data_IF_204241404145
#
_entry.id   IF_204241404145
#
_cell.length_a   1.000
_cell.length_b   1.000
_cell.length_c   1.000
_cell.angle_alpha   90.00
_cell.angle_beta   90.00
_cell.angle_gamma   90.00
#
_symmetry.space_group_name_H-M   'P 1'
#
loop_
_entity.id
_entity.type
_entity.pdbx_description
1 polymer ?
#
# COMPACT_ATOMS: atom_id res chain seq x y z
N UNK A 1 32.89 -2.50 41.16
CA UNK A 1 31.78 -1.92 40.48
C UNK A 1 31.28 -3.20 40.21
N UNK A 2 30.01 -3.89 40.52
CA UNK A 2 29.21 -5.03 40.77
C UNK A 2 28.62 -5.29 39.12
N UNK A 3 29.19 -6.35 38.36
CA UNK A 3 28.62 -6.92 37.28
C UNK A 3 27.28 -7.07 37.66
N UNK A 4 26.35 -6.45 37.44
CA UNK A 4 24.57 -6.95 37.80
C UNK A 4 24.94 -7.97 36.25
N UNK A 5 24.86 -9.33 36.59
CA UNK A 5 24.44 -10.26 35.75
C UNK A 5 22.54 -9.61 35.22
N UNK A 6 22.61 -9.02 34.21
CA UNK A 6 21.32 -8.92 33.29
C UNK A 6 21.13 -9.99 32.86
N UNK A 7 20.56 -10.98 33.39
CA UNK A 7 19.47 -12.54 33.01
C UNK A 7 19.06 -11.83 31.99
N UNK A 8 18.72 -11.94 30.87
CA UNK A 8 17.84 -11.69 29.98
C UNK A 8 16.33 -12.14 30.05
N UNK A 9 15.43 -11.37 30.32
CA UNK A 9 14.24 -11.64 31.16
C UNK A 9 13.67 -12.67 30.39
N UNK A 10 13.49 -12.71 29.38
CA UNK A 10 12.71 -14.05 28.13
C UNK A 10 13.78 -15.18 28.26
N UNK A 11 14.45 -15.35 28.67
CA UNK A 11 15.80 -16.66 28.92
C UNK A 11 15.28 -17.86 28.88
N UNK A 12 14.18 -17.88 30.34
CA UNK A 12 13.69 -19.19 30.55
C UNK A 12 12.67 -19.37 29.49
N UNK A 13 11.69 -18.40 29.43
CA UNK A 13 11.07 -18.76 27.79
C UNK A 13 11.72 -19.26 26.85
N UNK A 14 12.67 -18.61 26.14
CA UNK A 14 13.34 -19.19 25.46
C UNK A 14 13.91 -20.48 25.50
N UNK A 15 14.23 -20.56 26.42
CA UNK A 15 15.04 -22.54 26.97
C UNK A 15 13.58 -23.05 26.50
N UNK A 16 12.55 -22.63 27.35
CA UNK A 16 10.92 -23.63 27.50
C UNK A 16 11.04 -23.88 26.06
N UNK A 17 10.57 -23.02 25.26
CA UNK A 17 10.05 -23.14 23.45
C UNK A 17 11.16 -23.91 22.91
N UNK A 18 12.24 -22.98 22.95
CA UNK A 18 13.25 -23.81 21.74
C UNK A 18 14.23 -25.14 22.21
N UNK A 19 13.89 -25.45 23.27
CA UNK A 19 14.11 -26.83 23.72
C UNK A 19 13.22 -27.89 24.13
N UNK A 20 12.81 -27.37 25.73
CA UNK A 20 11.82 -28.15 26.06
C UNK A 20 10.45 -28.67 25.11
N UNK A 21 9.84 -27.45 24.88
CA UNK A 21 8.76 -28.29 24.13
C UNK A 21 9.28 -28.15 22.66
N UNK A 22 10.08 -28.05 21.82
CA UNK A 22 10.35 -28.07 20.60
C UNK A 22 10.91 -30.16 20.51
N UNK A 23 9.46 -30.72 19.91
CA UNK A 23 9.34 -32.04 19.48
C UNK A 23 10.79 -32.39 18.98
N UNK A 24 11.32 -31.48 18.10
CA UNK A 24 12.97 -31.87 17.23
C UNK A 24 14.25 -32.19 18.63
N UNK A 25 14.39 -31.54 19.86
CA UNK A 25 14.97 -31.49 20.49
C UNK A 25 14.98 -32.55 21.80
N UNK A 26 13.23 -32.95 22.12
CA UNK A 26 13.04 -33.28 23.38
C UNK A 26 11.84 -33.82 23.29
N UNK A 27 11.91 -35.49 23.55
CA UNK A 27 10.87 -36.68 23.77
C UNK A 27 9.81 -35.95 24.39
N UNK A 28 9.11 -35.24 24.24
CA UNK A 28 7.66 -34.58 25.35
C UNK A 28 6.98 -36.04 25.37
N UNK A 29 7.08 -37.12 25.05
CA UNK A 29 6.32 -38.29 25.07
C UNK A 29 6.42 -39.36 26.09
N UNK A 30 7.61 -38.85 26.52
CA UNK A 30 8.04 -39.41 27.65
C UNK A 30 8.12 -38.61 29.24
N UNK A 31 7.48 -37.36 29.38
CA UNK A 31 7.17 -36.40 30.66
C UNK A 31 5.81 -36.96 30.86
N UNK A 32 5.48 -37.32 32.03
CA UNK A 32 4.66 -37.36 33.02
C UNK A 32 3.49 -36.31 32.97
N UNK A 33 2.42 -36.57 33.05
CA UNK A 33 1.26 -35.40 33.22
C UNK A 33 1.65 -34.28 34.61
N UNK A 34 2.24 -34.90 35.75
CA UNK A 34 2.69 -34.60 36.65
C UNK A 34 3.51 -33.29 36.69
N UNK A 35 5.08 -33.76 36.16
CA UNK A 35 6.13 -33.15 35.21
C UNK A 35 5.61 -31.65 34.19
N UNK A 36 4.23 -32.10 33.43
CA UNK A 36 4.32 -31.27 32.60
C UNK A 36 3.03 -30.26 33.44
N UNK A 37 2.43 -30.81 34.44
CA UNK A 37 1.46 -30.09 35.19
C UNK A 37 2.35 -28.76 36.37
N UNK A 38 3.41 -29.06 36.35
CA UNK A 38 4.71 -28.33 36.98
C UNK A 38 5.20 -27.05 36.01
N UNK A 39 5.56 -27.69 35.28
CA UNK A 39 5.92 -26.62 33.91
C UNK A 39 4.62 -25.79 33.51
N UNK A 40 3.22 -26.52 33.82
CA UNK A 40 2.57 -24.98 32.98
C UNK A 40 2.08 -24.25 34.33
N UNK A 41 2.59 -24.39 35.23
CA UNK A 41 2.24 -23.71 36.90
C UNK A 41 3.74 -22.65 37.06
N UNK A 42 4.61 -23.32 36.45
CA UNK A 42 6.21 -22.51 36.93
C UNK A 42 5.78 -21.59 35.21
N UNK A 43 5.14 -21.74 34.29
CA UNK A 43 4.89 -21.36 33.19
C UNK A 43 3.93 -19.36 33.36
N UNK A 44 3.28 -20.03 34.31
CA UNK A 44 2.67 -18.88 34.66
C UNK A 44 3.27 -17.66 35.64
N UNK A 45 3.46 -18.40 36.67
CA UNK A 45 4.19 -17.22 37.78
C UNK A 45 5.76 -17.20 37.30
N UNK A 46 5.76 -17.78 35.90
CA UNK A 46 7.34 -16.91 35.59
C UNK A 46 7.15 -15.79 34.31
N UNK A 47 6.07 -15.84 33.96
CA UNK A 47 5.21 -14.81 33.08
C UNK A 47 5.25 -13.95 33.99
N UNK A 48 4.45 -13.99 35.32
CA UNK A 48 4.34 -12.24 35.70
C UNK A 48 5.24 -12.23 35.80
N UNK A 49 6.38 -13.04 36.59
CA UNK A 49 7.71 -12.33 36.53
C UNK A 49 8.61 -11.54 35.58
N UNK A 50 8.28 -12.05 34.48
CA UNK A 50 9.14 -11.56 33.14
C UNK A 50 8.57 -10.31 32.57
N UNK A 51 6.92 -9.99 33.05
CA UNK A 51 6.21 -8.64 33.18
C UNK A 51 7.12 -7.68 33.99
N UNK A 52 7.17 -8.25 35.44
CA UNK A 52 7.39 -7.25 36.14
C UNK A 52 8.77 -6.65 35.76
N UNK A 53 9.89 -7.70 35.33
CA UNK A 53 11.19 -7.55 35.02
C UNK A 53 10.84 -6.50 33.40
N UNK A 54 10.51 -6.94 32.22
CA UNK A 54 10.64 -5.78 31.28
C UNK A 54 10.55 -4.10 31.97
N UNK A 55 8.84 -4.08 32.45
CA UNK A 55 8.84 -2.93 33.21
C UNK A 55 9.83 -2.27 33.92
N UNK A 56 10.07 -2.69 34.57
CA UNK A 56 11.57 -2.31 35.51
C UNK A 56 12.53 -2.12 34.67
N UNK A 57 12.69 -2.43 33.22
CA UNK A 57 13.80 -2.12 32.42
C UNK A 57 13.95 -0.86 31.84
N UNK A 58 12.55 -1.10 31.39
CA UNK A 58 11.81 0.46 30.22
C UNK A 58 11.70 1.27 30.87
N UNK A 59 11.36 1.17 32.44
CA UNK A 59 11.44 2.73 33.14
C UNK A 59 12.44 2.80 33.81
N UNK A 60 13.80 2.06 33.70
CA UNK A 60 15.22 2.73 33.56
C UNK A 60 15.62 3.61 32.93
N UNK A 61 14.98 3.33 31.58
CA UNK A 61 15.45 4.19 30.58
C UNK A 61 15.06 5.35 30.38
N UNK A 62 15.90 6.66 29.98
CA UNK A 62 15.57 7.95 30.15
C UNK A 62 15.24 8.30 28.85
N UNK A 63 15.87 7.77 27.67
CA UNK A 63 15.60 8.11 26.21
C UNK A 63 14.57 7.37 25.23
N UNK A 64 13.40 8.47 24.78
CA UNK A 64 12.70 7.57 23.98
C UNK A 64 12.88 6.40 22.93
N UNK A 65 14.27 7.05 22.57
CA UNK A 65 14.87 6.15 21.09
C UNK A 65 15.14 4.65 22.15
N UNK A 66 15.90 4.64 23.05
CA UNK A 66 15.75 3.17 23.98
C UNK A 66 14.92 2.61 23.90
N UNK A 67 13.98 3.26 24.76
CA UNK A 67 12.81 2.68 25.32
C UNK A 67 11.76 2.19 24.06
N UNK A 68 12.09 2.53 22.60
CA UNK A 68 11.22 1.98 21.53
C UNK A 68 11.98 0.87 21.48
N UNK A 69 13.17 1.19 21.16
CA UNK A 69 14.12 0.24 20.48
C UNK A 69 14.33 -1.67 21.37
N UNK A 70 13.81 -1.13 22.60
CA UNK A 70 13.73 -2.15 23.72
C UNK A 70 12.34 -3.08 24.09
N UNK A 71 11.07 -2.13 23.71
CA UNK A 71 10.13 -2.87 23.49
C UNK A 71 9.68 -3.51 22.04
N UNK A 72 10.46 -3.10 21.24
CA UNK A 72 10.05 -3.75 19.72
C UNK A 72 11.07 -5.44 19.78
N UNK A 73 12.37 -4.65 20.65
CA UNK A 73 12.51 -5.56 21.06
C UNK A 73 12.14 -7.28 21.27
N UNK A 74 11.78 -6.76 22.64
CA UNK A 74 10.96 -7.75 23.60
C UNK A 74 9.74 -8.13 22.95
N UNK A 75 8.45 -7.09 22.07
CA UNK A 75 7.54 -7.60 21.23
C UNK A 75 7.75 -8.59 20.42
N UNK A 76 8.92 -8.39 19.43
CA UNK A 76 9.71 -9.29 18.57
C UNK A 76 10.21 -10.79 18.74
N UNK A 77 10.77 -10.67 19.60
CA UNK A 77 11.17 -11.69 20.39
C UNK A 77 9.72 -12.80 20.56
N UNK A 78 8.63 -12.14 21.71
CA UNK A 78 7.65 -12.70 22.07
C UNK A 78 6.92 -13.58 20.71
N UNK A 79 6.59 -12.52 19.42
CA UNK A 79 5.93 -12.77 18.48
C UNK A 79 6.45 -14.50 17.66
N UNK A 80 7.96 -13.91 17.79
CA UNK A 80 9.08 -15.08 17.48
C UNK A 80 8.72 -16.98 18.31
N UNK A 81 8.83 -16.34 19.58
CA UNK A 81 8.50 -17.35 20.60
C UNK A 81 7.12 -18.19 20.41
N UNK A 82 6.04 -17.31 20.40
CA UNK A 82 4.84 -17.41 19.62
C UNK A 82 4.44 -18.51 18.55
N UNK A 83 5.13 -17.81 17.82
CA UNK A 83 4.80 -18.40 16.24
C UNK A 83 6.03 -20.17 16.10
N UNK A 84 7.23 -20.17 16.98
CA UNK A 84 7.92 -21.32 16.83
C UNK A 84 6.50 -22.36 17.82
N UNK A 85 6.20 -21.98 19.07
CA UNK A 85 5.45 -22.52 19.71
C UNK A 85 4.10 -23.19 18.69
N UNK A 86 3.18 -22.41 18.41
CA UNK A 86 2.45 -22.80 17.53
C UNK A 86 2.86 -23.65 16.23
N UNK A 87 4.00 -23.85 15.87
CA UNK A 87 5.01 -24.81 14.69
C UNK A 87 5.18 -26.01 15.43
N UNK A 88 6.08 -25.69 16.36
CA UNK A 88 6.15 -26.61 17.43
C UNK A 88 4.60 -27.93 17.26
N UNK A 89 3.83 -27.01 17.86
CA UNK A 89 2.35 -28.07 18.33
C UNK A 89 1.63 -28.58 17.16
N UNK A 90 2.48 -28.31 15.70
CA UNK A 90 1.79 -29.28 14.84
C UNK A 90 2.14 -30.67 14.74
N UNK A 91 3.20 -30.56 15.76
CA UNK A 91 4.02 -32.21 15.94
C UNK A 91 2.90 -33.11 16.17
N UNK A 92 2.79 -34.67 16.08
CA UNK A 92 1.63 -35.49 16.58
C UNK A 92 1.36 -35.88 17.84
N UNK A 93 3.26 -35.20 18.53
CA UNK A 93 3.09 -35.81 20.05
C UNK A 93 2.45 -34.50 20.96
N UNK A 94 1.87 -33.29 20.45
CA UNK A 94 1.32 -32.43 20.67
C UNK A 94 -0.63 -32.79 20.90
N UNK A 95 -1.05 -34.24 20.03
CA UNK A 95 -2.17 -34.90 19.71
C UNK A 95 -2.62 -35.18 21.92
N UNK A 96 -1.34 -35.80 21.82
CA UNK A 96 -1.66 -35.81 24.08
C UNK A 96 -2.08 -35.38 24.37
N UNK A 97 -3.02 -35.18 25.12
CA UNK A 97 -4.43 -34.17 25.92
C UNK A 97 -3.13 -33.74 26.97
N UNK A 98 -2.56 -34.37 28.05
CA UNK A 98 -1.54 -33.39 28.82
C UNK A 98 -0.57 -32.53 28.20
N UNK A 99 0.19 -33.08 26.81
CA UNK A 99 1.17 -31.83 26.26
C UNK A 99 0.05 -30.83 25.75
N UNK A 100 -1.38 -31.08 25.12
CA UNK A 100 -1.60 -29.86 24.23
C UNK A 100 -2.24 -29.02 25.25
N UNK A 101 -2.61 -29.30 26.70
CA UNK A 101 -2.87 -28.83 27.26
C UNK A 101 -1.77 -27.62 27.77
N UNK A 102 -0.52 -28.08 28.11
CA UNK A 102 0.57 -27.39 28.46
C UNK A 102 0.93 -26.50 27.38
N UNK A 103 0.71 -26.80 26.61
CA UNK A 103 0.87 -26.02 25.22
C UNK A 103 0.40 -24.55 24.99
N UNK A 104 -0.90 -25.03 25.41
CA UNK A 104 -1.81 -24.30 25.27
C UNK A 104 -1.86 -23.11 26.30
N UNK A 105 -1.72 -23.00 27.62
CA UNK A 105 -1.24 -22.71 28.48
C UNK A 105 -0.10 -21.76 28.29
N UNK A 106 1.10 -22.44 27.83
CA UNK A 106 2.06 -21.17 27.19
C UNK A 106 1.86 -20.54 26.07
N UNK A 107 0.92 -20.60 25.42
CA UNK A 107 0.44 -19.85 24.45
C UNK A 107 -0.15 -18.90 24.80
N UNK A 108 -0.92 -19.28 25.50
CA UNK A 108 -1.87 -17.92 26.46
C UNK A 108 -0.64 -17.13 27.32
N UNK A 109 0.29 -17.49 27.88
CA UNK A 109 1.44 -16.67 28.45
C UNK A 109 1.85 -16.09 27.88
N UNK A 110 2.24 -16.25 26.63
CA UNK A 110 3.02 -15.33 25.16
C UNK A 110 2.15 -14.41 25.22
N UNK A 111 0.92 -14.16 24.55
CA UNK A 111 -0.26 -13.71 24.53
C UNK A 111 -0.36 -12.55 25.39
N UNK A 112 -0.30 -13.11 26.85
CA UNK A 112 -0.64 -12.26 28.31
C UNK A 112 0.81 -10.81 28.19
N UNK A 113 1.68 -11.60 27.55
CA UNK A 113 2.86 -11.34 27.57
C UNK A 113 3.05 -9.59 26.51
N UNK A 114 2.67 -10.36 25.42
CA UNK A 114 2.18 -9.37 24.04
C UNK A 114 1.38 -8.44 24.24
N UNK A 115 0.08 -8.73 24.76
CA UNK A 115 -1.23 -7.76 25.07
C UNK A 115 -0.48 -6.52 26.20
N UNK A 116 0.25 -7.01 27.03
CA UNK A 116 0.84 -6.17 28.26
C UNK A 116 1.59 -5.14 27.25
N UNK A 117 2.55 -5.62 26.49
CA UNK A 117 3.34 -4.80 25.93
C UNK A 117 2.71 -3.54 25.15
N UNK A 118 1.40 -4.33 24.07
CA UNK A 118 0.62 -3.56 23.07
C UNK A 118 -0.20 -2.45 24.12
N UNK A 119 -0.41 -2.93 25.09
CA UNK A 119 -1.52 -1.93 26.52
C UNK A 119 -0.78 -0.90 27.19
N UNK A 120 0.42 -1.47 27.36
CA UNK A 120 1.35 -0.38 28.27
C UNK A 120 1.98 0.36 27.30
N UNK A 121 2.36 -0.01 26.37
CA UNK A 121 3.57 0.77 25.69
C UNK A 121 3.60 0.54 24.05
N UNK A 122 2.00 1.20 23.77
CA UNK A 122 1.53 0.87 22.34
C UNK A 122 2.37 2.53 21.49
N UNK A 123 2.52 3.30 22.79
CA UNK A 123 3.11 4.88 22.14
C UNK A 123 4.68 4.24 20.98
N UNK A 124 4.89 3.21 21.79
CA UNK A 124 6.43 2.93 21.40
C UNK A 124 6.33 1.71 20.52
N UNK A 125 5.49 0.99 20.11
CA UNK A 125 5.39 0.41 18.81
C UNK A 125 4.79 0.80 17.95
N UNK A 126 5.34 0.64 16.66
CA UNK A 126 4.95 1.06 14.97
C UNK A 126 3.75 0.08 14.87
N UNK A 127 2.92 1.12 14.24
CA UNK A 127 2.23 0.04 13.16
C UNK A 127 2.70 -0.78 12.15
N UNK A 128 4.02 -0.63 11.92
CA UNK A 128 4.60 -1.36 10.86
C UNK A 128 5.54 -2.71 11.78
N UNK A 129 5.09 -3.06 12.88
CA UNK A 129 5.36 -3.91 13.66
C UNK A 129 4.44 -4.99 12.86
N UNK A 130 4.79 -6.49 13.06
CA UNK A 130 3.82 -7.61 12.63
C UNK A 130 2.59 -7.34 13.84
N UNK A 131 1.92 -8.26 13.28
CA UNK A 131 0.94 -8.99 13.94
C UNK A 131 0.67 -10.00 14.85
N UNK A 132 0.74 -9.98 16.13
CA UNK A 132 0.74 -11.97 16.28
C UNK A 132 0.17 -12.48 15.45
N UNK A 133 0.02 -14.45 15.59
CA UNK A 133 -0.62 -14.90 14.90
C UNK A 133 -1.66 -15.23 15.82
N UNK A 134 -2.05 -15.64 16.70
CA UNK A 134 -3.53 -15.37 17.48
C UNK A 134 -3.89 -14.33 17.23
N UNK A 135 -3.82 -13.02 17.00
CA UNK A 135 -4.37 -12.07 16.69
C UNK A 135 -5.05 -11.65 15.21
N UNK A 136 -3.87 -12.62 14.30
CA UNK A 136 -4.26 -12.48 12.99
C UNK A 136 -5.93 -13.67 12.88
N UNK A 137 -5.51 -14.76 13.54
CA UNK A 137 -6.42 -15.67 13.59
C UNK A 137 -8.36 -15.45 13.67
N UNK A 138 -7.74 -14.62 15.14
CA UNK A 138 -9.39 -13.80 15.77
C UNK A 138 -9.76 -12.98 14.16
N UNK A 139 -9.14 -11.93 14.12
CA UNK A 139 -9.13 -10.98 12.61
C UNK A 139 -10.38 -11.62 11.47
N UNK A 140 -9.66 -12.55 11.04
CA UNK A 140 -9.18 -13.51 10.00
C UNK A 140 -11.04 -13.87 10.09
N UNK A 141 -11.60 -14.64 11.67
CA UNK A 141 -12.53 -14.87 11.67
C UNK A 141 -13.94 -13.53 11.54
N UNK A 142 -13.16 -12.77 12.11
CA UNK A 142 -14.50 -11.16 12.08
C UNK A 142 -14.18 -10.83 10.69
N UNK A 143 -13.49 -10.99 10.03
CA UNK A 143 -13.48 -10.54 8.25
C UNK A 143 -14.02 -11.26 7.88
N UNK A 144 -14.24 -12.44 7.33
CA UNK A 144 -14.71 -13.23 6.81
C UNK A 144 -16.20 -13.66 7.36
N UNK A 145 -16.37 -13.14 8.30
CA UNK A 145 -17.89 -12.71 8.12
C UNK A 145 -18.40 -11.55 7.46
N UNK A 146 -17.70 -10.24 7.66
CA UNK A 146 -17.96 -9.35 7.00
C UNK A 146 -17.93 -9.35 5.58
N UNK A 147 -16.56 -10.30 5.37
CA UNK A 147 -17.29 -10.44 4.13
C UNK A 147 -18.26 -11.24 3.60
N UNK A 148 -18.89 -12.03 3.93
CA UNK A 148 -20.13 -12.83 3.84
C UNK A 148 -21.34 -12.41 4.00
N UNK A 149 -21.08 -10.67 4.79
CA UNK A 149 -22.25 -10.16 4.45
C UNK A 149 -22.25 -9.23 3.25
N UNK A 150 -21.38 -8.85 2.75
CA UNK A 150 -21.05 -8.22 1.64
C UNK A 150 -21.31 -9.20 0.74
N UNK A 151 -21.02 -10.02 0.19
CA UNK A 151 -20.80 -11.10 -0.75
C UNK A 151 -22.37 -11.15 -0.86
N UNK A 152 -23.15 -10.87 -0.06
CA UNK A 152 -24.80 -11.23 0.50
C UNK A 152 -25.68 -10.05 -0.50
N UNK A 153 -24.87 -8.77 -0.56
CA UNK A 153 -25.37 -7.51 -1.18
C UNK A 153 -25.31 -7.42 -2.12
N UNK A 154 -25.84 -8.15 -3.44
CA UNK A 154 -25.52 -7.92 -4.62
C UNK A 154 -26.08 -6.27 -4.96
N UNK A 155 -25.15 -6.06 -6.24
CA UNK A 155 -25.56 -4.58 -6.53
C UNK A 155 -26.16 -4.75 -8.04
N UNK A 156 -27.18 -4.02 -8.09
CA UNK A 156 -28.08 -4.52 -9.16
C UNK A 156 -27.52 -3.46 -10.67
N UNK A 157 -25.93 -3.23 -11.04
CA UNK A 157 -25.44 -3.33 -11.88
C UNK A 157 -23.86 -4.36 -11.52
N UNK A 158 -23.57 -5.36 -12.69
CA UNK A 158 -23.08 -6.41 -12.76
C UNK A 158 -21.30 -5.63 -12.76
N UNK A 159 -20.93 -4.86 -13.17
CA UNK A 159 -19.89 -4.11 -12.92
C UNK A 159 -19.78 -3.70 -11.49
N UNK A 160 -20.78 -3.17 -10.37
CA UNK A 160 -20.25 -3.10 -9.44
C UNK A 160 -20.20 -4.15 -8.60
N UNK A 161 -20.88 -5.53 -8.66
CA UNK A 161 -20.61 -6.73 -8.65
C UNK A 161 -19.15 -7.07 -8.84
N UNK A 162 -18.56 -7.22 -10.39
CA UNK A 162 -17.22 -7.53 -10.26
C UNK A 162 -16.24 -6.09 -9.43
N UNK A 163 -16.55 -5.10 -9.33
CA UNK A 163 -15.74 -4.61 -8.49
C UNK A 163 -15.49 -4.85 -7.06
N UNK A 164 -16.95 -5.48 -6.46
CA UNK A 164 -17.01 -5.87 -5.02
C UNK A 164 -16.04 -6.88 -5.20
N UNK A 165 -15.85 -7.80 -6.24
CA UNK A 165 -15.35 -9.36 -6.20
C UNK A 165 -13.99 -9.09 -6.52
N UNK A 166 -13.43 -8.07 -6.81
CA UNK A 166 -12.15 -7.54 -6.90
C UNK A 166 -11.59 -7.01 -5.55
N UNK A 167 -12.58 -6.81 -4.97
CA UNK A 167 -11.62 -6.03 -4.17
C UNK A 167 -11.73 -7.09 -2.55
N UNK A 168 -12.75 -7.76 -2.74
CA UNK A 168 -13.27 -9.18 -1.87
C UNK A 168 -12.00 -10.09 -1.81
N UNK A 169 -11.48 -10.57 -3.09
CA UNK A 169 -10.36 -11.48 -3.72
C UNK A 169 -9.20 -10.81 -2.82
N UNK A 170 -8.57 -9.79 -3.81
CA UNK A 170 -7.15 -9.02 -3.29
C UNK A 170 -6.84 -9.30 -1.68
N UNK A 171 -8.61 -8.62 -1.06
CA UNK A 171 -7.83 -8.50 0.34
C UNK A 171 -7.83 -9.90 1.03
N UNK A 172 -8.67 -10.62 0.78
CA UNK A 172 -8.50 -12.52 0.80
C UNK A 172 -7.09 -13.01 0.47
N UNK A 173 -6.70 -12.38 -0.58
CA UNK A 173 -5.22 -12.53 -0.80
C UNK A 173 -4.18 -12.58 0.72
N UNK A 174 -4.05 -11.25 0.55
CA UNK A 174 -3.57 -10.33 1.48
C UNK A 174 -3.87 -11.46 2.85
N UNK A 175 -4.67 -11.92 3.35
CA UNK A 175 -4.61 -13.08 4.70
C UNK A 175 -3.97 -14.24 4.24
N UNK A 176 -3.86 -14.53 3.23
CA UNK A 176 -3.45 -16.02 2.90
C UNK A 176 -2.28 -16.51 3.93
N UNK A 177 -2.16 -17.70 4.41
CA UNK A 177 -1.49 -18.17 5.09
C UNK A 177 0.16 -18.19 4.43
N UNK A 178 0.86 -18.26 3.34
CA UNK A 178 1.78 -17.67 2.44
C UNK A 178 2.18 -16.67 3.38
N UNK A 179 1.57 -15.76 3.55
CA UNK A 179 2.12 -14.00 4.45
C UNK A 179 2.25 -13.85 5.75
N UNK A 180 2.17 -14.44 6.38
CA UNK A 180 1.90 -14.70 7.64
C UNK A 180 3.10 -13.87 8.49
N UNK A 181 4.04 -14.05 8.20
CA UNK A 181 5.88 -13.17 8.08
C UNK A 181 5.38 -11.62 8.00
N UNK A 182 4.77 -11.10 6.92
CA UNK A 182 4.49 -9.90 6.64
C UNK A 182 3.24 -9.04 7.17
N UNK A 183 2.17 -9.59 7.41
CA UNK A 183 1.09 -9.02 8.12
C UNK A 183 1.53 -7.79 9.43
N UNK A 184 1.31 -6.33 8.92
CA UNK A 184 1.68 -5.23 10.03
C UNK A 184 0.41 -4.67 10.30
N UNK A 185 0.45 -4.05 11.78
CA UNK A 185 -1.04 -3.66 12.15
C UNK A 185 -1.56 -2.25 11.13
N UNK A 186 -0.64 -1.87 10.52
CA UNK A 186 -0.98 -0.74 9.49
C UNK A 186 -1.85 -1.43 8.81
N UNK A 187 -1.66 -2.71 8.05
CA UNK A 187 -2.30 -3.45 6.95
C UNK A 187 -3.57 -4.10 7.56
N UNK A 188 -3.52 -4.97 8.95
CA UNK A 188 -4.82 -5.04 9.57
C UNK A 188 -5.95 -4.12 10.51
N UNK A 189 -5.51 -2.87 10.36
CA UNK A 189 -6.07 -1.80 10.73
C UNK A 189 -6.89 -1.33 9.44
N UNK A 190 -6.11 -0.82 8.18
CA UNK A 190 -6.61 -0.73 6.78
C UNK A 190 -8.01 -1.64 6.42
N UNK A 191 -7.60 -2.97 6.09
CA UNK A 191 -8.63 -4.04 6.01
C UNK A 191 -9.72 -3.91 7.12
N UNK A 192 -9.48 -3.47 8.09
CA UNK A 192 -10.72 -3.10 9.29
C UNK A 192 -11.30 -1.56 8.39
N UNK A 193 -10.71 -1.37 8.44
CA UNK A 193 -11.48 0.42 8.06
C UNK A 193 -11.98 0.25 6.59
N UNK A 194 -11.67 -0.38 5.77
CA UNK A 194 -12.58 -0.50 4.36
C UNK A 194 -13.06 -1.82 4.60
N UNK A 195 -13.31 -2.40 4.98
CA UNK A 195 -14.51 -3.69 5.05
C UNK A 195 -15.59 -3.24 6.33
N UNK A 196 -15.21 -1.95 6.88
CA UNK A 196 -16.00 -0.90 8.22
C UNK A 196 -17.19 -0.15 6.70
N UNK A 197 -15.97 0.82 5.96
CA UNK A 197 -16.81 1.68 5.16
C UNK A 197 -17.44 1.28 3.84
N UNK A 198 -16.96 0.06 3.43
CA UNK A 198 -17.46 -0.89 2.79
C UNK A 198 -18.94 -1.22 3.21
N UNK A 199 -19.58 -1.58 4.35
CA UNK A 199 -20.44 -2.33 4.94
C UNK A 199 -21.28 -0.77 5.08
N UNK A 200 -21.14 0.27 5.07
CA UNK A 200 -21.74 1.66 5.75
C UNK A 200 -22.45 2.04 3.99
N UNK A 201 -21.77 2.04 2.46
CA UNK A 201 -22.13 1.99 1.44
C UNK A 201 -23.70 1.49 1.42
N UNK A 202 -25.09 2.11 1.87
CA UNK A 202 -25.85 1.43 1.39
C UNK A 202 -26.63 1.49 0.07
N UNK A 203 -26.13 2.06 -0.64
CA UNK A 203 -26.22 2.36 -2.10
C UNK A 203 -25.40 1.88 -3.22
N UNK A 204 -25.29 1.16 -3.61
CA UNK A 204 -24.21 0.75 -5.06
C UNK A 204 -24.64 1.44 -6.03
N UNK A 205 -25.70 2.75 -5.87
CA UNK A 205 -25.85 2.84 -7.26
C UNK A 205 -25.24 4.10 -7.54
N UNK A 206 -24.94 4.16 -9.42
CA UNK A 206 -23.93 5.21 -9.64
C UNK A 206 -24.90 6.62 -9.58
N UNK A 207 -24.91 7.33 -8.86
CA UNK A 207 -24.14 8.28 -8.28
C UNK A 207 -23.49 9.13 -9.25
N UNK A 208 -23.02 10.01 -10.45
CA UNK A 208 -22.53 10.40 -10.92
C UNK A 208 -21.49 9.85 -11.44
N UNK A 209 -20.32 9.67 -12.14
CA UNK A 209 -19.10 9.57 -12.62
C UNK A 209 -18.55 8.05 -12.17
N UNK A 210 -18.39 8.52 -10.33
CA UNK A 210 -17.58 7.33 -10.22
C UNK A 210 -18.82 6.96 -8.75
N UNK A 211 -19.16 5.84 -9.02
CA UNK A 211 -19.84 5.11 -7.55
C UNK A 211 -19.52 5.65 -6.16
N UNK A 212 -20.40 5.53 -5.45
CA UNK A 212 -20.48 5.37 -3.53
C UNK A 212 -18.78 4.39 -3.38
N UNK A 213 -19.27 3.62 -4.21
CA UNK A 213 -17.63 2.18 -3.88
C UNK A 213 -16.67 2.57 -4.77
N UNK A 214 -16.80 3.42 -5.94
CA UNK A 214 -15.28 3.94 -6.26
C UNK A 214 -14.95 5.11 -5.90
N UNK A 215 -15.78 6.15 -4.80
CA UNK A 215 -15.19 7.25 -4.08
C UNK A 215 -14.49 6.84 -2.74
N UNK A 216 -15.09 5.19 -1.95
CA UNK A 216 -14.92 4.68 -1.01
C UNK A 216 -13.59 4.25 -0.93
N UNK A 217 -13.33 3.52 -2.17
CA UNK A 217 -11.64 2.97 -2.34
C UNK A 217 -10.61 4.00 -2.94
N UNK A 218 -10.60 5.31 -3.80
CA UNK A 218 -10.45 6.45 -3.41
C UNK A 218 -9.78 7.28 -2.63
N UNK A 219 -10.70 7.23 -1.94
CA UNK A 219 -10.69 8.32 -0.16
C UNK A 219 -9.68 6.88 0.49
N UNK A 220 -10.05 6.20 0.09
CA UNK A 220 -9.02 5.20 1.20
C UNK A 220 -7.77 4.51 0.65
N UNK A 221 -7.37 5.25 -0.79
CA UNK A 221 -6.14 4.64 -1.66
C UNK A 221 -6.36 2.98 -1.33
N UNK A 222 -7.20 2.73 -2.16
CA UNK A 222 -7.06 1.13 -2.41
C UNK A 222 -5.93 0.90 -3.65
N UNK A 223 -5.02 1.08 -3.21
CA UNK A 223 -3.78 0.87 -4.62
C UNK A 223 -3.45 -0.67 -5.19
N UNK A 224 -4.50 -1.50 -5.40
CA UNK A 224 -4.75 -2.38 -6.22
C UNK A 224 -4.58 -2.28 -7.51
N UNK A 225 -3.39 -2.77 -8.09
CA UNK A 225 -3.33 -2.77 -9.69
C UNK A 225 -4.48 -3.08 -10.19
N UNK A 226 -4.71 -4.55 -9.49
CA UNK A 226 -6.20 -5.13 -10.69
C UNK A 226 -7.54 -4.09 -10.45
N UNK A 227 -7.79 -3.40 -9.38
CA UNK A 227 -9.06 -1.88 -9.25
C UNK A 227 -8.39 -1.35 -10.33
N UNK A 228 -7.16 -0.37 -10.18
CA UNK A 228 -6.97 0.40 -10.74
C UNK A 228 -7.14 0.49 -12.21
N UNK A 229 -6.12 -1.23 -12.71
CA UNK A 229 -6.74 -1.45 -14.16
C UNK A 229 -7.74 -1.22 -14.44
N UNK A 230 -9.36 -2.10 -13.57
CA UNK A 230 -10.75 -2.01 -13.59
C UNK A 230 -11.15 -0.55 -13.77
N UNK A 231 -10.79 -0.13 -12.75
CA UNK A 231 -11.60 1.43 -13.44
C UNK A 231 -11.08 2.63 -14.55
N UNK A 232 -9.63 2.27 -14.79
CA UNK A 232 -9.36 3.23 -16.29
C UNK A 232 -9.96 2.05 -16.87
N UNK A 233 -10.28 0.97 -17.16
CA UNK A 233 -10.62 -0.14 -18.50
C UNK A 233 -12.51 0.63 -18.07
N UNK A 234 -13.24 1.21 -17.38
CA UNK A 234 -14.29 1.42 -17.39
C UNK A 234 -14.45 3.26 -17.75
N UNK A 235 -13.48 3.78 -17.41
CA UNK A 235 -13.28 5.02 -18.12
C UNK A 235 -13.39 5.13 -19.27
N UNK A 236 -12.08 4.42 -19.76
CA UNK A 236 -12.42 4.26 -21.92
C UNK A 236 -13.40 4.01 -22.10
N UNK A 237 -13.77 2.87 -21.62
CA UNK A 237 -15.54 2.07 -22.14
C UNK A 237 -15.76 3.22 -22.72
N UNK A 238 -16.26 3.92 -21.26
CA UNK A 238 -17.50 5.17 -21.10
C UNK A 238 -16.85 6.49 -22.15
N UNK A 239 -15.76 6.56 -22.23
CA UNK A 239 -15.35 7.88 -23.27
C UNK A 239 -15.21 7.33 -24.73
N UNK A 240 -14.95 6.08 -24.94
CA UNK A 240 -15.28 5.37 -26.40
C UNK A 240 -16.30 5.53 -26.82
N UNK A 241 -17.49 5.36 -25.81
CA UNK A 241 -18.98 5.60 -26.48
C UNK A 241 -19.20 6.97 -27.42
N UNK A 242 -18.44 8.08 -27.26
CA UNK A 242 -18.36 9.21 -27.61
C UNK A 242 -17.53 9.15 -29.22
N UNK A 243 -18.48 9.84 -30.53
CA UNK A 243 -18.05 9.59 -31.69
C UNK A 243 -16.65 10.71 -32.04
N UNK A 244 -17.44 11.47 -31.45
CA UNK A 244 -16.96 13.25 -31.78
C UNK A 244 -15.24 13.10 -30.63
N UNK A 245 -14.35 13.69 -31.26
CA UNK A 245 -13.15 13.56 -30.60
C UNK A 245 -12.76 14.81 -29.62
N UNK A 246 -13.86 16.09 -30.08
CA UNK A 246 -14.18 16.97 -29.05
C UNK A 246 -14.93 16.43 -28.22
N UNK A 247 -16.12 15.63 -28.10
CA UNK A 247 -16.66 15.43 -27.00
C UNK A 247 -16.19 14.18 -26.35
N UNK A 248 -14.93 13.56 -26.78
CA UNK A 248 -14.37 12.59 -26.03
C UNK A 248 -13.32 13.12 -24.87
N UNK A 249 -12.36 14.42 -25.40
CA UNK A 249 -11.78 15.48 -24.79
C UNK A 249 -12.23 16.13 -23.90
N UNK A 250 -13.70 16.85 -23.95
CA UNK A 250 -14.64 17.30 -22.75
C UNK A 250 -15.09 16.31 -22.06
N UNK A 251 -15.40 14.84 -22.74
CA UNK A 251 -15.91 13.76 -21.66
C UNK A 251 -14.94 13.84 -20.56
N UNK A 252 -13.57 13.06 -20.81
CA UNK A 252 -12.66 13.02 -20.09
C UNK A 252 -11.34 13.88 -19.09
N UNK A 253 -12.28 15.18 -19.75
CA UNK A 253 -11.72 15.99 -18.80
C UNK A 253 -12.43 16.90 -17.61
N UNK A 254 -13.97 16.55 -18.08
CA UNK A 254 -15.09 16.65 -16.78
C UNK A 254 -14.68 14.85 -15.75
N UNK A 255 -14.33 13.85 -16.44
CA UNK A 255 -14.33 12.90 -15.31
C UNK A 255 -13.14 13.26 -14.31
N UNK A 256 -11.83 13.83 -15.00
CA UNK A 256 -10.84 14.34 -14.63
C UNK A 256 -10.71 15.17 -13.46
N UNK A 257 -11.50 16.11 -13.70
CA UNK A 257 -12.22 17.33 -12.85
C UNK A 257 -12.90 16.26 -11.51
N UNK A 258 -14.04 15.93 -11.61
CA UNK A 258 -14.57 14.98 -10.38
C UNK A 258 -14.03 13.87 -10.04
N UNK A 259 -12.65 13.00 -10.61
CA UNK A 259 -12.01 12.41 -9.96
C UNK A 259 -10.94 13.16 -8.84
N UNK A 260 -10.52 14.28 -9.02
CA UNK A 260 -9.49 15.33 -8.39
C UNK A 260 -9.67 15.65 -7.13
N UNK A 261 -11.60 16.12 -7.57
CA UNK A 261 -12.81 16.43 -5.95
C UNK A 261 -12.40 15.32 -5.23
N UNK A 262 -12.32 14.22 -5.19
CA UNK A 262 -12.71 13.25 -4.35
C UNK A 262 -11.45 12.93 -3.69
N UNK A 263 -12.05 13.18 -1.87
CA UNK A 263 -10.97 13.03 -1.26
C UNK A 263 -10.27 12.11 -1.29
N UNK A 264 -8.96 11.70 -0.81
CA UNK A 264 -8.05 10.70 -0.50
C UNK A 264 -7.50 10.71 0.32
N UNK A 265 -7.18 9.84 1.46
CA UNK A 265 -5.83 10.00 2.42
C UNK A 265 -4.57 9.69 1.87
N UNK A 266 -3.48 10.36 2.00
CA UNK A 266 -2.16 10.30 1.43
C UNK A 266 -1.53 9.09 3.03
N UNK A 267 -2.02 8.70 3.75
CA UNK A 267 -1.34 8.19 4.87
C UNK A 267 -1.67 6.68 4.99
N UNK A 268 -2.91 6.41 4.07
CA UNK A 268 -3.69 4.76 3.80
C UNK A 268 -3.30 4.53 2.22
N UNK A 269 -2.77 3.44 2.40
CA UNK A 269 -2.45 2.49 1.89
C UNK A 269 -2.94 0.82 1.43
N UNK A 270 -3.66 0.44 0.72
CA UNK A 270 -3.50 -0.91 0.55
C UNK A 270 -2.60 -1.54 0.48
N UNK A 271 -1.92 -1.76 -0.52
CA UNK A 271 -0.13 -2.40 -0.66
C UNK A 271 0.48 -1.37 -0.31
N UNK A 272 1.96 -1.56 0.85
CA UNK A 272 2.69 -1.00 0.99
C UNK A 272 3.36 -0.84 -0.30
N UNK A 273 4.78 -0.13 -0.82
CA UNK A 273 5.57 0.48 -1.62
C UNK A 273 4.92 0.53 -3.44
N UNK A 274 3.71 0.39 -3.25
CA UNK A 274 2.35 1.01 -4.16
C UNK A 274 2.58 2.19 -4.19
N UNK A 275 2.84 2.75 -5.69
CA UNK A 275 2.34 4.05 -5.80
C UNK A 275 1.05 4.37 -5.34
N UNK A 276 0.33 5.83 -5.00
CA UNK A 276 -0.74 6.18 -4.51
C UNK A 276 -1.79 6.10 -6.10
N UNK A 277 -3.03 5.45 -5.61
CA UNK A 277 -3.89 5.07 -6.72
C UNK A 277 -4.38 6.32 -7.72
N UNK A 278 -4.29 7.31 -7.04
CA UNK A 278 -4.72 8.89 -7.32
C UNK A 278 -3.43 8.91 -8.28
N UNK A 279 -2.10 9.38 -7.83
CA UNK A 279 -0.74 9.38 -8.71
C UNK A 279 -1.17 8.47 -10.21
N UNK A 280 -1.41 7.14 -10.23
CA UNK A 280 -1.49 6.36 -10.84
C UNK A 280 -2.61 7.00 -12.19
N UNK A 281 -3.87 6.69 -11.75
CA UNK A 281 -4.80 7.80 -12.51
C UNK A 281 -4.52 9.13 -12.78
N UNK A 282 -3.93 9.90 -11.90
CA UNK A 282 -3.98 10.65 -12.68
C UNK A 282 -3.09 11.09 -13.95
N UNK A 283 -2.09 10.18 -13.82
CA UNK A 283 -1.03 10.41 -14.90
C UNK A 283 -1.68 9.42 -16.40
N UNK A 284 -2.06 8.95 -15.68
CA UNK A 284 -3.33 7.96 -17.16
C UNK A 284 -4.35 9.04 -17.87
N UNK A 285 -4.87 9.84 -16.89
CA UNK A 285 -5.76 11.32 -17.30
C UNK A 285 -5.10 12.14 -18.26
N UNK A 286 -3.56 12.48 -17.66
CA UNK A 286 -2.97 14.04 -18.35
C UNK A 286 -2.42 13.46 -19.56
N UNK A 287 -2.46 12.00 -19.98
CA UNK A 287 -1.30 11.22 -21.14
C UNK A 287 -2.60 11.15 -21.99
N UNK A 288 -3.70 10.74 -21.67
CA UNK A 288 -4.73 10.75 -22.33
C UNK A 288 -5.56 11.81 -22.60
N UNK A 289 -5.58 12.93 -21.98
CA UNK A 289 -5.95 14.16 -22.55
C UNK A 289 -5.22 14.88 -23.28
N UNK A 290 -3.83 14.75 -23.38
CA UNK A 290 -2.43 15.37 -23.77
C UNK A 290 -2.63 14.42 -25.57
N UNK A 291 -2.79 13.35 -25.47
CA UNK A 291 -3.00 12.21 -26.43
C UNK A 291 -4.46 12.65 -27.42
N UNK A 292 -5.55 13.39 -26.97
CA UNK A 292 -6.87 13.45 -27.62
C UNK A 292 -6.04 14.98 -28.34
N UNK A 293 -5.64 15.77 -27.51
CA UNK A 293 -5.09 16.78 -27.50
C UNK A 293 -4.69 17.33 -29.00
N UNK A 294 -3.68 16.44 -29.20
CA UNK A 294 -2.74 16.32 -29.83
C UNK A 294 -3.29 15.93 -31.45
N UNK A 295 -4.48 14.88 -31.62
CA UNK A 295 -5.05 14.40 -32.10
C UNK A 295 -5.94 15.65 -32.72
N UNK A 296 -6.43 16.29 -32.30
CA UNK A 296 -7.37 17.43 -32.55
C UNK A 296 -6.70 18.25 -33.50
N UNK A 297 -5.31 18.43 -32.93
CA UNK A 297 -4.25 19.19 -33.75
C UNK A 297 -3.95 18.96 -35.08
N UNK A 298 -4.07 17.76 -34.98
CA UNK A 298 -3.48 16.88 -36.38
C UNK A 298 -4.81 16.97 -37.25
N UNK A 299 -5.90 16.84 -36.80
CA UNK A 299 -7.20 16.49 -37.89
C UNK A 299 -7.69 18.13 -37.96
N UNK A 300 -7.23 19.42 -37.57
CA UNK A 300 -7.36 20.38 -37.61
C UNK A 300 -7.04 21.71 -38.58
N UNK A 301 -5.22 20.91 -38.82
CA UNK A 301 -4.59 20.38 -40.01
C UNK A 301 -4.77 20.67 -41.14
N UNK A 302 -5.92 21.58 -41.90
CA UNK A 302 -6.15 21.72 -43.67
C UNK A 302 -5.42 20.82 -43.77
N UNK A 303 -5.78 19.59 -44.75
CA UNK A 303 -4.78 18.57 -45.60
C UNK A 303 -4.49 19.60 -46.53
N UNK A 304 -3.36 19.62 -46.91
CA UNK A 304 -2.70 20.32 -48.09
C UNK A 304 -3.21 20.61 -49.35
N UNK A 305 -4.42 19.65 -49.71
CA UNK A 305 -4.74 18.93 -50.75
C UNK A 305 -5.67 19.73 -51.89
N UNK A 306 -6.23 20.67 -50.79
CA UNK A 306 -7.66 20.92 -51.35
C UNK A 306 -7.64 22.66 -51.13
N UNK A 307 -6.49 23.00 -50.94
CA UNK A 307 -6.64 24.69 -51.77
C UNK A 307 -4.84 24.21 -52.05
N UNK A 308 -5.01 25.22 -53.86
CA UNK A 308 -3.90 24.98 -54.62
C UNK A 308 -3.34 26.70 -54.29
N UNK A 309 -1.78 26.30 -53.94
CA UNK A 309 -0.89 27.27 -54.19
C UNK A 309 -1.20 29.28 -53.72
N UNK A 310 -1.35 29.09 -52.02
CA UNK A 310 -0.75 30.11 -51.61
C UNK A 310 0.09 29.69 -50.73
N UNK A 311 1.42 30.01 -50.50
CA UNK A 311 2.47 30.42 -49.90
C UNK A 311 2.29 31.51 -48.78
N UNK A 312 1.20 30.85 -47.99
CA UNK A 312 1.48 32.23 -46.84
C UNK A 312 2.79 31.26 -45.93
N UNK A 313 3.74 32.27 -46.02
CA UNK A 313 4.81 31.61 -45.19
C UNK A 313 4.54 32.53 -44.20
N UNK A 314 4.23 31.60 -42.85
CA UNK A 314 4.14 32.74 -41.67
C UNK A 314 5.57 33.34 -41.04
N UNK A 315 5.39 34.22 -41.58
CA UNK A 315 6.83 35.49 -41.35
C UNK A 315 6.49 35.76 -39.60
N UNK A 316 7.76 35.48 -38.85
CA UNK A 316 7.70 35.82 -37.79
C UNK A 316 8.56 37.14 -37.86
N UNK A 317 7.58 38.04 -37.38
CA UNK A 317 8.11 39.69 -37.32
C UNK A 317 9.20 39.61 -35.99
N UNK A 318 10.05 39.64 -36.47
CA UNK A 318 10.41 40.65 -35.04
C UNK A 318 11.25 41.87 -35.03
N UNK A 319 11.29 42.07 -34.18
CA UNK A 319 11.69 43.54 -34.02
C UNK A 319 13.69 43.93 -34.34
N UNK A 320 13.84 42.79 -34.09
CA UNK A 320 15.27 42.76 -34.07
C UNK A 320 16.43 42.92 -35.61
N UNK A 321 17.19 43.40 -36.01
CA UNK A 321 18.38 43.83 -36.92
C UNK A 321 18.48 42.32 -37.18
N UNK A 322 18.94 41.71 -38.59
CA UNK A 322 19.43 40.77 -39.03
C UNK A 322 20.81 40.12 -38.52
N UNK A 323 21.08 41.52 -37.52
CA UNK A 323 22.71 41.51 -37.42
C UNK A 323 22.72 40.75 -36.12
N UNK A 324 21.41 41.53 -35.04
CA UNK A 324 21.18 40.93 -33.64
C UNK A 324 20.46 39.68 -34.11
N UNK A 325 19.93 39.03 -35.02
CA UNK A 325 19.05 37.74 -34.97
C UNK A 325 20.81 36.98 -34.83
N UNK A 326 21.30 37.17 -35.76
CA UNK A 326 22.73 36.46 -35.97
C UNK A 326 23.84 36.07 -34.66
N UNK A 327 23.74 37.57 -33.93
CA UNK A 327 24.82 37.45 -32.50
C UNK A 327 23.53 36.60 -31.87
N UNK A 328 22.53 36.19 -31.43
CA UNK A 328 21.85 35.84 -30.78
C UNK A 328 21.57 34.15 -30.95
N UNK A 329 21.66 33.87 -32.08
CA UNK A 329 22.20 32.41 -32.71
C UNK A 329 22.81 32.01 -32.78
N UNK A 330 24.28 32.78 -32.64
CA UNK A 330 25.41 32.37 -32.86
C UNK A 330 25.64 32.53 -31.33
N UNK A 331 24.92 33.41 -30.01
CA UNK A 331 25.31 33.04 -28.78
C UNK A 331 24.32 31.56 -28.15
N UNK A 332 23.71 31.37 -28.91
CA UNK A 332 22.36 29.68 -28.47
C UNK A 332 23.31 28.76 -28.87
N UNK A 333 24.17 28.95 -30.01
CA UNK A 333 24.71 27.83 -30.40
C UNK A 333 25.86 27.29 -29.96
N UNK A 334 26.65 28.31 -29.40
CA UNK A 334 28.02 28.54 -28.50
C UNK A 334 27.26 27.92 -27.27
N UNK A 335 26.06 28.41 -26.80
CA UNK A 335 25.59 27.93 -25.10
C UNK A 335 24.89 26.18 -25.46
N UNK A 336 25.39 26.04 -26.72
CA UNK A 336 24.30 24.65 -26.83
C UNK A 336 23.08 24.37 -26.95
N UNK A 337 22.50 25.45 -26.54
CA UNK A 337 20.76 25.67 -26.28
C UNK A 337 20.03 25.30 -27.61
N UNK A 338 20.51 25.29 -28.83
CA UNK A 338 20.08 25.26 -30.19
C UNK A 338 21.25 23.77 -30.83
N UNK A 339 21.00 23.10 -31.71
CA UNK A 339 21.58 21.76 -32.23
C UNK A 339 20.82 22.18 -33.61
N UNK A 340 22.10 23.02 -34.28
CA UNK A 340 21.83 22.49 -36.11
C UNK A 340 23.41 21.89 -36.94
N UNK A 341 22.88 21.39 -37.77
CA UNK A 341 23.77 20.16 -38.28
C UNK A 341 24.61 21.17 -39.44
N UNK A 342 23.97 22.45 -39.39
CA UNK A 342 24.56 23.87 -40.40
C UNK A 342 23.72 24.91 -39.86
N UNK A 343 24.64 26.11 -39.51
CA UNK A 343 24.14 27.59 -38.96
C UNK A 343 23.13 27.89 -40.12
N UNK A 344 23.96 27.79 -41.27
CA UNK A 344 23.70 28.14 -42.93
C UNK A 344 22.29 28.49 -43.49
N UNK A 345 21.69 26.69 -42.50
CA UNK A 345 20.43 26.36 -43.14
C UNK A 345 19.06 26.95 -41.84
N UNK A 346 19.96 27.05 -40.96
CA UNK A 346 18.73 28.25 -39.57
C UNK A 346 18.79 29.38 -40.26
N UNK A 347 19.67 30.04 -41.08
CA UNK A 347 19.50 31.68 -41.49
C UNK A 347 18.87 31.67 -42.99
N UNK A 348 18.97 30.39 -43.58
CA UNK A 348 18.35 30.38 -44.94
C UNK A 348 16.75 30.37 -44.81
N UNK A 349 16.33 29.13 -43.82
CA UNK A 349 14.91 29.08 -43.52
C UNK A 349 14.37 29.96 -42.68
N UNK A 350 14.93 30.56 -41.39
CA UNK A 350 14.21 31.75 -40.66
C UNK A 350 14.60 33.25 -41.23
N UNK A 351 15.80 33.93 -41.99
CA UNK A 351 15.77 35.14 -42.53
C UNK A 351 15.60 34.82 -44.06
N UNK A 352 15.41 34.47 -44.82
CA UNK A 352 14.88 34.88 -46.27
C UNK A 352 13.44 35.50 -46.45
N UNK A 353 13.16 36.48 -47.18
CA UNK A 353 14.28 37.44 -47.52
C UNK A 353 13.76 38.91 -46.98
N UNK A 354 14.98 39.48 -46.39
CA UNK A 354 15.23 40.71 -45.91
C UNK A 354 16.24 41.20 -47.15
N UNK A 355 15.51 41.03 -48.39
CA UNK A 355 16.03 42.34 -49.59
C UNK A 355 15.21 43.15 -50.34
N UNK A 356 15.62 44.57 -50.26
CA UNK A 356 15.06 45.61 -50.96
C UNK A 356 13.67 46.45 -50.84
N UNK A 357 13.50 47.18 -50.36
CA UNK A 357 12.89 47.94 -50.15
C UNK A 357 13.68 49.15 -49.70
N UNK A 358 14.05 50.30 -51.06
CA UNK A 358 14.48 51.56 -51.01
C UNK A 358 13.24 52.34 -50.88
#
# INVERSE_FOLDING_TARGET
MKMMNHNYPLEWLDALILVHFNPAKTDLSLLSEAELAVVSEHAVKESGRIQVRIKNEIFALRRKKEIRLLVRKYHSTLIFLLDTMLDNQRHSVFQLPSVSVSAELIIKCLDELLSFLEKRFSSYLSLDERVPITYLLVSRKELQLKFKKLQKRKAENDEMNLVLNVVIKEVLESFSMQERDRITFRQMLYERTLLGELLLVDDFKEQGVFSALDQTLIGLNFNSSVYINLLIKRLVSKVELEEDMAGKLSLLSFYWKEFNQIYSNEKLFFKAGMQHLKTVVGSWFENEILYLEKQLELLSVPSKEALGESKTESKLECDLSADQIGIILRAADEARVVRSRSMSLVFKKNCAPFINGF
#
